data_IF_703014328816
#
_entry.id   IF_703014328816
#
_cell.length_a   1.000
_cell.length_b   1.000
_cell.length_c   1.000
_cell.angle_alpha   90.00
_cell.angle_beta   90.00
_cell.angle_gamma   90.00
#
_symmetry.space_group_name_H-M   'P 1'
#
loop_
_entity.id
_entity.type
_entity.pdbx_description
1 polymer ?
#
# COMPACT_ATOMS: atom_id res chain seq x y z
N UNK A 1 -14.94 -3.97 10.87
CA UNK A 1 -15.24 -5.42 10.22
C UNK A 1 -15.90 -5.43 9.72
N UNK A 2 -17.29 -5.35 10.06
CA UNK A 2 -18.42 -5.58 9.38
C UNK A 2 -18.30 -4.74 8.31
N UNK A 3 -18.73 -3.02 8.73
CA UNK A 3 -18.61 -2.17 7.58
C UNK A 3 -17.58 -1.94 6.45
N UNK A 4 -16.13 -2.23 6.95
CA UNK A 4 -15.67 -2.43 5.97
C UNK A 4 -16.19 -3.25 4.95
N UNK A 5 -16.59 -4.75 5.30
CA UNK A 5 -17.03 -5.86 4.27
C UNK A 5 -18.25 -5.22 3.38
N UNK A 6 -18.82 -4.44 4.28
CA UNK A 6 -20.24 -4.26 3.87
C UNK A 6 -19.83 -2.98 2.41
N UNK A 7 -18.76 -1.86 2.89
CA UNK A 7 -18.32 -0.93 1.90
C UNK A 7 -17.92 -1.77 0.80
N UNK A 8 -16.87 -2.98 1.01
CA UNK A 8 -16.16 -3.43 -0.18
C UNK A 8 -16.39 -3.49 -1.79
N UNK A 9 -17.40 -4.25 -2.08
CA UNK A 9 -18.18 -4.12 -3.19
C UNK A 9 -18.63 -2.38 -3.75
N UNK A 10 -18.51 -1.36 -3.25
CA UNK A 10 -18.51 -0.04 -3.91
C UNK A 10 -17.15 0.16 -4.17
N UNK A 11 -16.28 -0.33 -3.19
CA UNK A 11 -14.43 -0.02 -4.00
C UNK A 11 -14.29 -0.93 -5.34
N UNK A 12 -14.95 -2.29 -5.36
CA UNK A 12 -14.54 -3.86 -6.52
C UNK A 12 -15.35 -2.65 -7.90
N UNK A 13 -16.45 -1.71 -8.31
CA UNK A 13 -17.09 -1.43 -8.76
C UNK A 13 -16.08 -0.70 -9.85
N UNK A 14 -15.04 0.17 -9.26
CA UNK A 14 -14.47 1.17 -9.99
C UNK A 14 -12.49 0.73 -9.83
N UNK A 15 -12.33 0.37 -11.07
CA UNK A 15 -10.36 -0.61 -11.02
C UNK A 15 -10.00 0.05 -10.10
N UNK A 16 -10.33 1.82 -10.34
CA UNK A 16 -9.20 2.44 -9.71
C UNK A 16 -10.20 3.60 -8.60
N UNK A 17 -10.01 3.46 -7.77
CA UNK A 17 -10.65 5.00 -6.63
C UNK A 17 -9.82 6.05 -6.54
N UNK A 18 -9.84 7.05 -6.80
CA UNK A 18 -9.33 8.54 -6.55
C UNK A 18 -9.24 8.18 -4.60
N UNK A 19 -8.53 8.90 -4.02
CA UNK A 19 -8.23 8.97 -2.70
C UNK A 19 -6.90 9.71 -2.53
N UNK A 20 -6.99 10.89 -0.84
CA UNK A 20 -6.03 11.25 -0.60
C UNK A 20 -5.37 10.47 0.79
N UNK A 21 -4.25 11.09 0.50
CA UNK A 21 -3.47 10.14 1.78
C UNK A 21 -3.79 11.08 3.21
N UNK A 22 -4.63 10.68 3.92
CA UNK A 22 -4.26 11.34 5.07
C UNK A 22 -3.51 11.29 6.38
N UNK A 23 -2.68 10.54 5.90
CA UNK A 23 -2.20 9.89 7.30
C UNK A 23 -1.44 8.80 6.89
N UNK A 24 0.08 8.39 7.38
CA UNK A 24 1.01 7.18 7.04
C UNK A 24 1.17 6.43 8.93
N UNK A 25 0.77 5.69 8.69
CA UNK A 25 1.19 4.37 10.11
C UNK A 25 1.88 3.81 10.32
N UNK A 26 2.21 3.23 9.42
CA UNK A 26 3.52 2.38 8.68
C UNK A 26 4.17 2.80 7.60
N UNK A 27 5.03 1.80 7.34
CA UNK A 27 6.05 1.98 5.82
C UNK A 27 5.03 1.32 4.69
N UNK A 28 3.94 0.39 4.79
CA UNK A 28 2.98 0.30 4.02
C UNK A 28 1.36 0.18 4.68
N UNK A 29 1.27 1.16 5.28
CA UNK A 29 -0.22 1.18 6.11
C UNK A 29 -0.63 2.84 6.32
N UNK A 30 -1.36 3.11 5.63
CA UNK A 30 -2.01 4.34 5.47
C UNK A 30 -3.56 4.53 6.11
N UNK A 31 -4.03 5.97 6.39
CA UNK A 31 -5.27 6.56 6.67
C UNK A 31 -5.92 7.10 5.28
N UNK A 32 -6.67 7.07 4.64
CA UNK A 32 -6.75 7.06 3.23
C UNK A 32 -8.26 7.91 2.97
N UNK A 33 -8.75 9.43 2.55
CA UNK A 33 -9.80 9.99 2.30
C UNK A 33 -10.07 9.29 0.81
N UNK A 34 -11.24 9.06 0.91
CA UNK A 34 -12.05 8.50 -0.56
C UNK A 34 -12.95 9.86 -0.61
N UNK A 35 -12.97 11.01 -1.20
CA UNK A 35 -13.40 12.00 -1.52
C UNK A 35 -14.63 12.08 -2.02
N UNK A 36 -15.06 10.92 -2.99
CA UNK A 36 -16.43 10.97 -3.39
C UNK A 36 -17.29 10.00 -2.40
N UNK A 37 -16.80 9.40 -1.87
CA UNK A 37 -17.65 8.37 -0.82
C UNK A 37 -17.29 9.05 0.25
N UNK A 38 -17.18 10.16 0.40
CA UNK A 38 -16.87 11.32 2.02
C UNK A 38 -16.36 10.60 3.55
N UNK A 39 -15.28 9.60 3.03
CA UNK A 39 -15.50 8.37 4.22
C UNK A 39 -13.97 8.14 4.17
N UNK A 40 -13.13 8.04 5.19
CA UNK A 40 -11.27 7.53 5.60
C UNK A 40 -11.65 6.29 5.58
N UNK A 41 -10.64 5.46 5.29
CA UNK A 41 -10.25 3.98 5.28
C UNK A 41 -8.99 3.24 5.76
N UNK A 42 -8.76 2.83 6.58
CA UNK A 42 -7.64 1.65 7.09
C UNK A 42 -7.22 1.58 5.62
N UNK A 43 -5.73 1.38 4.81
CA UNK A 43 -5.44 0.64 4.11
C UNK A 43 -3.93 0.32 4.14
N UNK A 44 -3.52 -1.11 3.38
CA UNK A 44 -2.16 -1.48 3.44
C UNK A 44 -2.05 -1.74 2.38
N UNK A 45 -0.91 -1.70 1.61
CA UNK A 45 -0.48 -2.39 0.07
C UNK A 45 -0.20 -4.04 0.09
N UNK A 46 -0.93 -4.37 -0.35
CA UNK A 46 -0.78 -6.04 -0.90
C UNK A 46 0.69 -6.50 -1.70
N UNK A 47 1.36 -7.48 -1.32
CA UNK A 47 2.67 -8.25 -2.04
C UNK A 47 3.62 -7.79 -1.17
N UNK A 48 3.84 -6.83 0.00
CA UNK A 48 4.55 -6.46 0.74
C UNK A 48 4.72 -6.11 2.08
N UNK A 49 5.57 -5.98 2.55
CA UNK A 49 5.77 -6.51 4.51
C UNK A 49 6.93 -5.43 4.91
N UNK A 50 6.85 -4.35 5.19
CA UNK A 50 7.41 -2.97 5.93
C UNK A 50 7.56 -3.62 6.99
N UNK A 51 9.05 -3.39 8.27
CA UNK A 51 9.50 -3.30 9.24
C UNK A 51 8.68 -2.61 9.85
N UNK A 52 7.98 -3.31 11.34
CA UNK A 52 7.25 -3.31 12.55
C UNK A 52 7.96 -1.65 13.41
N UNK A 53 7.45 -1.40 14.30
CA UNK A 53 7.77 -0.13 15.02
C UNK A 53 8.87 -0.09 16.25
N UNK A 54 9.53 -1.54 16.40
CA UNK A 54 10.41 -1.84 16.74
C UNK A 54 11.40 -2.94 15.97
N UNK A 55 11.35 -2.66 15.21
CA UNK A 55 12.18 -3.45 13.71
C UNK A 55 12.70 -1.99 13.45
N UNK A 56 14.26 -2.75 12.91
CA UNK A 56 15.35 -1.87 11.93
C UNK A 56 14.65 -1.50 10.93
N UNK A 57 15.28 -0.22 10.68
CA UNK A 57 14.55 0.67 9.18
C UNK A 57 12.79 0.86 9.37
N UNK A 58 12.17 1.28 10.22
CA UNK A 58 10.72 0.79 10.65
C UNK A 58 10.48 2.65 10.44
N UNK A 59 11.37 3.34 10.95
CA UNK A 59 11.74 4.81 10.94
C UNK A 59 11.90 5.08 9.52
N UNK A 60 12.69 4.72 8.95
CA UNK A 60 13.02 5.42 7.67
C UNK A 60 11.98 4.72 6.72
N UNK A 61 11.31 3.99 6.74
CA UNK A 61 10.07 3.69 5.75
C UNK A 61 8.93 4.35 6.02
N UNK A 62 8.62 4.73 7.22
CA UNK A 62 7.43 5.85 7.78
C UNK A 62 7.92 7.15 6.96
N UNK A 63 9.46 7.78 6.90
CA UNK A 63 9.57 8.66 6.59
C UNK A 63 9.63 9.18 5.13
N UNK A 64 10.46 8.31 4.57
CA UNK A 64 10.45 8.07 3.39
C UNK A 64 8.75 7.95 2.75
N UNK A 65 7.61 6.97 3.05
CA UNK A 65 6.25 7.29 2.55
C UNK A 65 5.81 8.66 3.23
N UNK A 66 6.06 9.26 4.30
CA UNK A 66 6.06 10.68 4.53
C UNK A 66 5.95 11.71 3.88
N UNK A 67 7.76 11.59 3.07
CA UNK A 67 7.83 12.51 2.15
C UNK A 67 7.05 12.36 0.59
N UNK A 68 6.96 11.13 0.78
CA UNK A 68 6.47 10.60 -0.90
C UNK A 68 4.98 10.92 -1.26
N UNK A 69 4.53 10.65 0.05
CA UNK A 69 2.80 10.62 -0.30
C UNK A 69 1.70 11.18 0.32
N UNK A 70 2.46 11.29 1.70
CA UNK A 70 1.60 12.22 2.81
C UNK A 70 0.75 13.67 2.12
N UNK A 71 -0.71 13.75 2.62
CA UNK A 71 -0.88 15.16 1.63
C UNK A 71 -1.36 14.53 -0.12
N UNK A 72 -1.32 13.65 -0.54
CA UNK A 72 -1.12 13.48 -2.24
C UNK A 72 -2.42 13.03 -2.43
N UNK A 73 -2.75 13.05 -3.97
CA UNK A 73 -3.74 12.22 -4.54
C UNK A 73 -3.15 11.33 -4.91
N UNK A 74 -3.46 10.08 -5.30
CA UNK A 74 -3.16 8.77 -4.99
C UNK A 74 -4.57 8.19 -5.79
N UNK A 75 -4.44 7.02 -6.57
CA UNK A 75 -5.14 5.91 -7.10
C UNK A 75 -4.83 4.79 -6.51
N UNK A 76 -6.14 3.74 -5.87
CA UNK A 76 -5.74 2.91 -5.42
C UNK A 76 -6.88 1.93 -6.12
N UNK A 77 -6.51 0.33 -5.91
CA UNK A 77 -7.21 -0.68 -6.18
C UNK A 77 -7.08 -1.30 -5.35
N UNK A 78 -8.69 -2.01 -4.82
CA UNK A 78 -8.84 -2.75 -3.52
C UNK A 78 -8.75 -3.91 -3.62
N UNK A 79 -7.84 -4.94 -3.54
CA UNK A 79 -8.05 -6.33 -3.77
C UNK A 79 -9.53 -6.77 -2.64
N UNK A 80 -9.17 -6.91 -1.34
CA UNK A 80 -9.70 -7.25 -0.17
C UNK A 80 -9.86 -6.59 1.13
N UNK A 81 -10.53 -7.24 2.13
CA UNK A 81 -10.84 -6.50 3.74
C UNK A 81 -10.56 -8.07 4.69
N UNK A 82 -9.31 -7.05 5.50
CA UNK A 82 -8.89 -8.28 6.73
C UNK A 82 -10.03 -8.10 7.36
N UNK A 83 -9.72 -8.97 8.69
CA UNK A 83 -10.59 -9.22 9.59
C UNK A 83 -10.84 -7.90 10.58
N UNK A 84 -9.65 -7.62 10.52
CA UNK A 84 -9.89 -6.19 11.33
C UNK A 84 -10.85 -4.51 10.83
N UNK A 85 -10.89 -5.05 9.32
CA UNK A 85 -11.59 -3.75 8.86
C UNK A 85 -10.56 -2.95 7.80
N UNK A 86 -9.09 -3.53 8.08
CA UNK A 86 -8.37 -3.28 7.03
C UNK A 86 -7.97 -3.80 5.16
N UNK A 87 -8.74 -2.25 4.83
CA UNK A 87 -8.40 -2.77 2.85
C UNK A 87 -7.09 -2.97 2.80
N UNK A 88 -6.86 -4.22 1.59
CA UNK A 88 -6.05 -4.16 1.37
C UNK A 88 -5.36 -4.23 -0.44
N UNK A 89 -4.66 -3.29 -0.68
CA UNK A 89 -4.92 -3.49 -1.97
C UNK A 89 -3.20 -2.52 -2.87
N UNK A 90 -3.10 -1.85 -4.04
CA UNK A 90 -2.28 -1.54 -4.72
C UNK A 90 -2.46 0.24 -4.72
N UNK A 91 -1.55 1.14 -4.28
CA UNK A 91 -1.89 2.28 -4.04
C UNK A 91 -0.29 3.23 -5.37
N UNK A 92 -1.19 3.88 -6.22
CA UNK A 92 -0.29 4.65 -6.97
C UNK A 92 0.20 5.87 -6.63
N UNK A 93 0.87 6.86 -6.41
CA UNK A 93 1.12 7.95 -6.89
C UNK A 93 1.56 8.48 -8.07
N UNK A 94 0.57 9.67 -8.87
CA UNK A 94 0.68 9.76 -10.30
C UNK A 94 0.04 8.46 -11.38
N UNK A 95 1.88 7.88 -11.75
CA UNK A 95 2.38 6.77 -12.48
C UNK A 95 2.54 5.71 -11.53
N UNK A 96 3.18 5.65 -10.73
CA UNK A 96 4.61 5.01 -9.60
C UNK A 96 3.70 3.99 -8.62
N UNK A 97 3.61 3.17 -8.97
CA UNK A 97 2.74 1.73 -7.42
C UNK A 97 4.07 2.04 -6.34
N UNK A 98 3.55 2.08 -5.81
CA UNK A 98 4.52 2.75 -4.48
C UNK A 98 4.92 1.66 -3.60
N UNK A 99 4.54 0.29 -3.83
CA UNK A 99 4.88 -0.74 -3.08
C UNK A 99 6.62 -0.78 -3.71
N UNK A 100 6.49 -0.43 -5.11
CA UNK A 100 7.80 -0.39 -5.96
C UNK A 100 8.85 0.16 -5.36
N UNK A 101 8.43 1.32 -4.79
CA UNK A 101 9.89 2.70 -4.48
C UNK A 101 10.25 2.04 -3.03
N UNK A 102 9.26 1.31 -2.61
CA UNK A 102 9.58 0.82 -1.22
C UNK A 102 10.53 -0.40 -1.12
N UNK A 103 10.01 -0.87 -2.10
CA UNK A 103 10.78 -2.62 -2.39
C UNK A 103 12.20 -2.08 -3.20
N UNK A 104 12.48 -0.54 -4.02
CA UNK A 104 13.91 -0.31 -4.62
C UNK A 104 14.82 -0.01 -3.53
N UNK A 105 13.77 0.85 -2.47
CA UNK A 105 14.57 1.52 -1.24
C UNK A 105 15.33 0.14 -0.19
N UNK A 106 14.84 -0.70 -0.20
CA UNK A 106 15.39 -1.68 0.78
C UNK A 106 14.78 -1.96 1.84
N UNK A 107 13.29 -1.08 1.62
CA UNK A 107 12.40 -1.05 3.17
C UNK A 107 10.99 -1.47 3.33
N UNK A 108 11.46 -2.59 2.56
CA UNK A 108 10.13 -3.73 2.28
C UNK A 108 10.36 -4.63 1.75
N UNK A 109 9.54 -6.18 2.15
CA UNK A 109 10.07 -7.26 1.21
C UNK A 109 9.22 -7.61 0.88
N UNK A 110 9.15 -8.54 -0.17
CA UNK A 110 7.89 -9.31 -1.23
C UNK A 110 7.35 -10.24 -0.23
N UNK A 111 5.90 -9.93 -0.25
CA UNK A 111 5.18 -10.84 0.41
C UNK A 111 3.84 -11.92 -0.38
N UNK A 112 4.18 -13.30 -0.70
CA UNK A 112 3.67 -13.71 -1.50
C UNK A 112 2.35 -14.25 -1.19
N UNK A 113 2.14 -14.37 0.34
CA UNK A 113 1.31 -15.29 0.71
C UNK A 113 -0.09 -15.08 1.11
N UNK A 114 -0.54 -13.95 -0.22
CA UNK A 114 -1.90 -13.56 -0.82
C UNK A 114 -2.24 -13.82 -1.61
N UNK A 115 -0.92 -14.50 -2.83
CA UNK A 115 -1.26 -14.67 -3.89
C UNK A 115 -1.06 -14.12 -5.11
N UNK A 116 0.19 -13.68 -5.67
CA UNK A 116 0.95 -12.99 -7.00
C UNK A 116 0.05 -12.51 -8.28
N UNK A 117 -1.04 -13.29 -8.06
CA UNK A 117 -2.11 -13.20 -9.38
C UNK A 117 -2.83 -11.65 -9.49
N UNK A 118 -3.05 -11.69 -8.07
CA UNK A 118 -4.08 -10.89 -7.47
C UNK A 118 -3.60 -8.94 -7.80
N UNK A 119 -2.38 -9.52 -7.76
CA UNK A 119 -1.77 -8.00 -7.19
C UNK A 119 -1.33 -7.34 -8.63
N UNK A 120 -1.81 -6.40 -9.05
CA UNK A 120 -0.86 -5.82 -10.14
C UNK A 120 0.08 -5.17 -9.71
N UNK A 121 1.13 -5.17 -11.69
CA UNK A 121 2.47 -4.77 -11.40
C UNK A 121 3.06 -5.69 -10.36
N UNK A 122 3.03 -7.43 -10.13
CA UNK A 122 3.65 -8.15 -9.62
C UNK A 122 5.06 -8.37 -10.16
N UNK A 123 5.32 -8.76 -10.94
CA UNK A 123 6.79 -8.32 -11.84
C UNK A 123 8.05 -6.93 -11.84
N UNK A 124 6.98 -6.09 -11.69
CA UNK A 124 8.04 -5.03 -10.90
C UNK A 124 8.32 -4.97 -9.71
N UNK A 125 7.30 -5.46 -8.62
CA UNK A 125 7.36 -6.01 -7.31
C UNK A 125 9.03 -6.61 -7.35
N UNK A 126 8.94 -7.51 -7.87
CA UNK A 126 10.18 -8.63 -7.90
C UNK A 126 11.66 -8.16 -8.56
N UNK A 127 11.19 -7.02 -9.70
CA UNK A 127 12.17 -6.66 -10.06
C UNK A 127 13.03 -5.41 -8.82
N UNK A 128 11.90 -4.77 -8.84
CA UNK A 128 12.82 -3.78 -7.80
C UNK A 128 13.34 -4.72 -6.37
N UNK A 129 12.41 -5.66 -5.86
CA UNK A 129 13.31 -6.17 -5.03
C UNK A 129 14.66 -7.05 -4.66
N UNK A 130 14.67 -7.54 -6.33
CA UNK A 130 16.16 -7.83 -7.41
C UNK A 130 16.74 -6.63 -6.65
N UNK A 131 16.92 -5.37 -7.39
CA UNK A 131 17.33 -4.53 -7.39
C UNK A 131 18.38 -4.21 -6.09
N UNK A 132 17.31 -4.12 -5.49
CA UNK A 132 17.71 -3.81 -4.23
C UNK A 132 18.88 -4.54 -3.40
N UNK A 133 18.70 -5.81 -3.53
CA UNK A 133 19.38 -6.84 -3.22
C UNK A 133 20.83 -6.74 -3.84
N UNK A 134 20.53 -6.25 -5.17
CA UNK A 134 22.11 -6.21 -5.78
C UNK A 134 22.94 -5.23 -5.67
N UNK A 135 22.50 -4.16 -5.20
CA UNK A 135 22.72 -2.72 -4.29
C UNK A 135 23.07 -3.13 -2.90
N UNK A 136 22.70 -4.36 -2.46
CA UNK A 136 22.84 -4.68 -1.31
C UNK A 136 22.19 -3.93 -0.14
N UNK A 137 20.46 -3.41 -0.46
CA UNK A 137 20.04 -3.03 0.10
C UNK A 137 18.96 -3.94 0.99
#
# INVERSE_FOLDING_TARGET
AKKAKDFLPFLHRSRKVPAVVEYVLSGHRFKLLIPKETCSIAFSLSGVRCPGRDEPYSGEAIALMRRQIMQRDVEIEVETVDRNGNFLGSLWESKTNVAVTLLEAGLAKLQTSFGSDRIPDFHLLEQAEQSAKREKL
#
